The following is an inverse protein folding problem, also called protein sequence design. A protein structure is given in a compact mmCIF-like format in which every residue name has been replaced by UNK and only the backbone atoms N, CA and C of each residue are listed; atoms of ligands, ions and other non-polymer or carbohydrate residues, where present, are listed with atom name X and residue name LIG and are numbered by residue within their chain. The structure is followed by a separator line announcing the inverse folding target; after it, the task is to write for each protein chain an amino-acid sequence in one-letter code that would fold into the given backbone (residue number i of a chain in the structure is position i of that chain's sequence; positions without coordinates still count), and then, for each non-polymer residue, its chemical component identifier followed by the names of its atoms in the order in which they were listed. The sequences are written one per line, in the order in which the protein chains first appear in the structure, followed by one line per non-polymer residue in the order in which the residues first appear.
data_IF_416212210126
#
_entry.id   IF_416212210126
#
_cell.length_a   1.000
_cell.length_b   1.000
_cell.length_c   1.000
_cell.angle_alpha   90.00
_cell.angle_beta   90.00
_cell.angle_gamma   90.00
#
_symmetry.space_group_name_H-M   'P 1'
#
loop_
_entity.id
_entity.type
_entity.pdbx_description
1 polymer ?
#
# COMPACT_ATOMS: atom_id res chain seq x y z
N UNK A 1 -4.59 2.83 -12.94
CA UNK A 1 -3.31 2.59 -11.74
C UNK A 1 -3.64 1.16 -11.25
N UNK A 2 -3.95 0.37 -11.49
CA UNK A 2 -4.46 -1.08 -11.81
C UNK A 2 -3.27 -1.52 -11.32
N UNK A 3 -2.14 -1.55 -12.31
CA UNK A 3 -1.49 -2.92 -12.48
C UNK A 3 -0.55 -1.97 -11.75
N UNK A 4 0.13 -1.43 -10.65
CA UNK A 4 0.45 -0.56 -9.78
C UNK A 4 -0.14 -1.17 -8.34
N UNK A 5 -1.38 -1.08 -8.34
CA UNK A 5 -2.20 -1.47 -7.22
C UNK A 5 -1.61 -2.70 -6.85
N UNK A 6 -2.12 -3.66 -8.25
CA UNK A 6 -1.76 -5.15 -8.07
C UNK A 6 -0.68 -5.55 -7.73
N UNK A 7 0.70 -4.67 -8.24
CA UNK A 7 2.01 -5.15 -7.76
C UNK A 7 2.12 -4.51 -6.47
N UNK A 8 1.97 -3.50 -5.91
CA UNK A 8 2.19 -3.14 -5.07
C UNK A 8 1.18 -4.19 -3.37
N UNK A 9 -0.04 -4.38 -3.62
CA UNK A 9 -0.88 -4.77 -2.82
C UNK A 9 -0.78 -6.64 -2.50
N UNK A 10 -0.69 -6.97 -4.07
CA UNK A 10 -0.75 -8.41 -3.52
C UNK A 10 -0.23 -8.97 -2.23
N UNK A 11 -1.32 -9.88 -1.93
CA UNK A 11 -1.07 -10.61 -0.93
C UNK A 11 -0.66 -9.57 1.06
N UNK A 12 -1.85 -8.48 0.18
CA UNK A 12 -1.19 -6.98 1.37
C UNK A 12 0.29 -6.40 1.29
N UNK A 13 0.67 -6.46 0.58
CA UNK A 13 2.05 -5.98 -0.13
C UNK A 13 3.14 -6.94 1.08
N UNK A 14 2.66 -7.93 1.69
CA UNK A 14 3.45 -8.89 2.47
C UNK A 14 4.22 -9.80 0.99
N UNK A 15 4.85 -9.59 0.06
CA UNK A 15 5.56 -10.21 -0.88
C UNK A 15 6.70 -9.80 -1.05
N UNK A 16 7.42 -10.58 -1.60
CA UNK A 16 8.95 -10.25 -1.57
C UNK A 16 9.12 -9.62 -3.47
N UNK A 17 8.68 -9.33 -3.88
CA UNK A 17 8.15 -8.68 -5.04
C UNK A 17 7.47 -7.90 -5.39
N UNK A 18 6.84 -7.19 -4.23
CA UNK A 18 5.63 -6.08 -3.81
C UNK A 18 6.29 -4.79 -4.34
N UNK A 19 5.94 -4.07 -5.36
CA UNK A 19 6.43 -2.73 -5.65
C UNK A 19 6.49 -1.88 -4.62
N UNK A 20 7.48 -1.92 -4.26
CA UNK A 20 7.60 -0.71 -3.06
C UNK A 20 8.39 0.58 -3.23
N UNK A 21 8.53 0.72 -4.53
CA UNK A 21 9.14 2.09 -5.23
C UNK A 21 8.57 2.55 -6.51
N UNK A 22 7.84 3.44 -6.72
CA UNK A 22 7.20 3.61 -8.44
C UNK A 22 8.20 4.85 -8.69
N UNK A 23 8.66 4.62 -9.55
CA UNK A 23 9.02 5.49 -10.82
C UNK A 23 8.51 6.32 -11.72
N UNK A 24 7.82 7.34 -11.57
CA UNK A 24 6.39 8.08 -12.76
C UNK A 24 7.30 9.40 -13.16
N UNK A 25 6.87 9.33 -14.45
CA UNK A 25 7.30 10.34 -15.26
C UNK A 25 6.99 11.91 -15.43
N UNK A 26 7.60 12.79 -14.84
CA UNK A 26 6.97 14.17 -14.20
C UNK A 26 5.64 14.53 -14.91
N UNK A 27 5.58 14.10 -15.96
CA UNK A 27 4.30 14.43 -16.83
C UNK A 27 3.30 14.41 -16.68
N UNK A 28 2.97 13.11 -15.92
CA UNK A 28 1.95 12.20 -15.32
C UNK A 28 1.79 11.74 -13.56
N UNK A 29 2.92 12.91 -13.20
CA UNK A 29 3.24 12.08 -11.83
C UNK A 29 1.86 12.25 -11.01
N UNK A 30 1.09 13.70 -11.04
CA UNK A 30 0.38 14.34 -10.22
C UNK A 30 -1.22 13.16 -10.58
N UNK A 31 -1.49 13.09 -11.93
CA UNK A 31 -2.36 11.85 -12.12
C UNK A 31 -1.87 11.00 -11.86
N UNK A 32 -1.13 10.61 -11.78
CA UNK A 32 -0.64 9.16 -10.65
C UNK A 32 -1.16 8.73 -9.48
N UNK A 33 -0.56 9.83 -9.35
CA UNK A 33 -0.62 9.87 -7.66
C UNK A 33 -1.84 9.54 -7.06
N UNK A 34 -2.79 11.20 -7.71
CA UNK A 34 -4.14 11.07 -7.10
C UNK A 34 -5.10 10.02 -7.55
N UNK A 35 -5.07 9.52 -8.95
CA UNK A 35 -5.74 8.11 -9.28
C UNK A 35 -4.98 7.25 -8.23
N UNK A 36 -4.14 6.64 -7.90
CA UNK A 36 -3.22 5.57 -6.87
C UNK A 36 -3.85 5.99 -5.20
N UNK A 37 -3.57 6.83 -5.32
CA UNK A 37 -4.32 6.89 -3.65
C UNK A 37 -5.85 6.93 -3.83
N UNK A 38 -6.34 7.18 -4.70
CA UNK A 38 -8.26 7.29 -4.65
C UNK A 38 -8.02 5.32 -4.64
N UNK A 39 -7.90 4.70 -5.61
CA UNK A 39 -7.83 3.54 -5.56
C UNK A 39 -7.20 2.42 -4.61
N UNK A 40 -5.99 2.67 -3.42
CA UNK A 40 -5.21 2.40 -2.52
C UNK A 40 -6.34 2.72 -1.16
N UNK A 41 -7.53 3.94 -1.56
CA UNK A 41 -8.41 4.05 -0.30
C UNK A 41 -9.99 3.34 -0.33
N UNK A 42 -9.90 2.56 -1.30
CA UNK A 42 -10.71 1.67 -1.49
C UNK A 42 -10.93 0.05 -1.13
N UNK A 43 -9.56 -0.13 -0.56
CA UNK A 43 -9.73 -0.94 0.28
C UNK A 43 -10.38 -1.67 1.51
N UNK A 44 -11.30 -2.62 1.81
CA UNK A 44 -12.34 -2.85 2.65
C UNK A 44 -11.27 -3.69 3.38
N UNK A 45 -10.77 -3.33 4.94
CA UNK A 45 -9.97 -4.29 5.85
C UNK A 45 -11.08 -5.02 6.24
N UNK A 46 -10.94 -6.36 6.81
CA UNK A 46 -11.43 -7.35 7.60
C UNK A 46 -10.98 -8.75 7.72
N UNK A 47 -11.32 -9.74 8.02
CA UNK A 47 -11.06 -10.96 8.32
C UNK A 47 -10.83 -11.77 7.09
N UNK A 48 -10.09 -12.48 6.72
CA UNK A 48 -9.63 -13.32 6.03
C UNK A 48 -10.90 -14.40 4.79
N UNK A 49 -12.05 -14.47 5.67
CA UNK A 49 -13.01 -14.89 5.35
C UNK A 49 -14.40 -14.23 5.47
N UNK A 50 -14.58 -13.04 5.43
CA UNK A 50 -15.35 -11.79 4.89
C UNK A 50 -15.77 -11.66 3.97
N UNK A 51 -16.28 -11.92 3.43
CA UNK A 51 -16.71 -11.77 1.72
C UNK A 51 -16.68 -10.27 1.34
N UNK A 52 -16.71 -9.55 2.33
CA UNK A 52 -16.39 -8.29 1.92
C UNK A 52 -15.34 -7.12 2.01
N UNK A 53 -14.67 -8.28 2.90
CA UNK A 53 -12.70 -7.70 3.18
C UNK A 53 -12.33 -8.35 1.99
N UNK A 54 -11.41 -6.91 1.09
CA UNK A 54 -10.50 -6.83 -0.04
C UNK A 54 -9.34 -6.53 0.48
N UNK A 55 -8.93 -6.57 1.95
CA UNK A 55 -7.41 -6.92 2.56
C UNK A 55 -7.77 -7.32 3.81
N UNK A 56 -7.05 -8.24 4.16
CA UNK A 56 -6.90 -8.92 5.53
C UNK A 56 -5.50 -7.82 6.21
N UNK A 57 -5.24 -8.91 7.70
CA UNK A 57 -4.03 -8.54 8.76
C UNK A 57 -2.76 -8.59 8.19
N UNK A 58 -2.16 -7.84 8.37
CA UNK A 58 -0.35 -8.41 8.60
C UNK A 58 -0.83 -9.53 9.32
N UNK A 59 0.71 -10.21 8.93
CA UNK A 59 0.80 -11.72 10.09
C UNK A 59 1.25 -11.74 10.85
N UNK A 60 1.30 -10.86 11.72
CA UNK A 60 1.65 -10.95 13.01
C UNK A 60 1.96 -9.61 13.72
N UNK A 61 1.59 -9.04 15.06
CA UNK A 61 2.43 -8.12 15.61
C UNK A 61 3.50 -7.37 15.32
N UNK A 62 4.47 -8.18 14.92
CA UNK A 62 5.94 -7.30 15.12
C UNK A 62 5.93 -6.99 13.25
N UNK A 63 5.01 -7.25 12.33
CA UNK A 63 4.92 -6.90 11.20
C UNK A 63 3.94 -5.44 11.46
N UNK A 64 3.09 -5.70 11.86
CA UNK A 64 2.22 -4.33 12.31
C UNK A 64 3.51 -3.33 12.95
N UNK A 65 4.36 -3.58 14.02
CA UNK A 65 5.28 -2.51 14.58
C UNK A 65 6.39 -1.88 13.23
N UNK A 66 7.03 -2.70 12.94
CA UNK A 66 7.77 -3.02 11.56
C UNK A 66 7.47 -1.44 10.64
N UNK A 67 6.29 -2.20 10.35
CA UNK A 67 5.17 -1.02 9.06
C UNK A 67 4.62 0.10 9.64
N UNK A 68 4.73 0.47 10.96
CA UNK A 68 4.48 1.45 11.79
C UNK A 68 5.59 2.72 11.79
N UNK A 69 7.05 1.97 12.24
CA UNK A 69 7.98 2.54 12.74
C UNK A 69 9.01 2.98 10.79
N UNK A 70 8.51 2.30 9.49
CA UNK A 70 8.78 2.62 8.34
C UNK A 70 7.82 3.76 7.79
N UNK A 71 6.90 3.64 8.69
CA UNK A 71 5.33 5.08 7.60
C UNK A 71 6.05 6.24 8.59
N UNK A 72 6.72 5.68 9.68
CA UNK A 72 6.64 6.90 10.82
C UNK A 72 7.88 7.84 10.99
N UNK A 73 8.93 6.80 10.85
CA UNK A 73 10.28 7.51 10.12
C UNK A 73 10.56 8.36 8.65
N UNK A 74 9.65 7.72 7.44
CA UNK A 74 9.38 8.74 6.15
C UNK A 74 8.84 9.60 6.80
N UNK A 75 7.49 10.26 7.36
CA UNK A 75 6.91 10.92 7.63
C UNK A 75 7.66 11.91 8.55
N UNK A 76 8.56 11.46 9.54
CA UNK A 76 9.14 12.36 10.51
C UNK A 76 10.77 13.05 9.37
N UNK A 77 10.66 12.67 8.16
CA UNK A 77 11.88 12.83 7.73
C UNK A 77 11.05 13.94 6.64
N UNK A 78 9.94 14.03 6.75
CA UNK A 78 9.17 15.02 5.87
C UNK A 78 8.49 14.10 4.57
N UNK A 79 8.31 12.94 3.99
CA UNK A 79 7.15 12.78 3.16
C UNK A 79 6.46 12.76 3.79
N UNK A 80 4.74 12.94 2.64
CA UNK A 80 3.71 13.41 2.90
C UNK A 80 3.04 12.27 2.04
#
# INVERSE_FOLDING_TARGET
VDGAVLAKMRNGGEACTAANRFHVANAVREEFTDKFVTRMSEFTLGKGLDEKSTLGPLINAKQVATVTELVSDAVSRGAT
#
